data_IF_986750977663
#
_entry.id   IF_986750977663
#
_cell.length_a   1.000
_cell.length_b   1.000
_cell.length_c   1.000
_cell.angle_alpha   90.00
_cell.angle_beta   90.00
_cell.angle_gamma   90.00
#
_symmetry.space_group_name_H-M   'P 1'
#
loop_
_entity.id
_entity.type
_entity.pdbx_description
1 polymer ?
#
# COMPACT_ATOMS: atom_id res chain seq x y z
N UNK A 1 5.98 -2.93 20.71
CA UNK A 1 6.93 -3.48 19.40
C UNK A 1 7.65 -2.38 18.50
N UNK A 2 7.06 -1.17 18.45
CA UNK A 2 7.56 -0.31 17.80
C UNK A 2 9.23 0.19 18.80
N UNK A 3 8.58 0.91 19.70
CA UNK A 3 9.83 1.51 20.86
C UNK A 3 10.86 0.68 20.90
N UNK A 4 10.78 -0.74 20.98
CA UNK A 4 11.72 -1.71 20.86
C UNK A 4 13.00 -1.49 19.69
N UNK A 5 12.00 -1.36 18.25
CA UNK A 5 12.43 -1.45 16.73
C UNK A 5 13.90 0.15 17.13
N UNK A 6 13.10 1.31 17.75
CA UNK A 6 13.38 2.37 18.08
C UNK A 6 14.61 2.28 18.73
N UNK A 7 15.24 1.22 19.59
CA UNK A 7 16.22 0.95 20.58
C UNK A 7 17.32 -0.02 20.14
N UNK A 8 16.62 -0.21 18.72
CA UNK A 8 17.50 -1.06 17.99
C UNK A 8 18.29 -0.09 17.03
N UNK A 9 17.67 1.47 16.83
CA UNK A 9 18.14 2.52 15.45
C UNK A 9 17.45 2.61 14.58
N UNK A 10 16.54 1.82 14.71
CA UNK A 10 15.35 1.92 13.43
C UNK A 10 14.34 3.20 13.56
N UNK A 11 14.37 3.87 12.25
CA UNK A 11 13.32 4.95 12.55
C UNK A 11 14.15 6.14 12.41
N UNK A 12 15.73 6.33 12.85
CA UNK A 12 16.78 7.35 13.41
C UNK A 12 17.55 7.72 11.90
N UNK A 13 17.53 6.97 10.59
CA UNK A 13 18.36 7.23 9.52
C UNK A 13 18.22 9.25 9.35
N UNK A 14 17.11 9.93 9.65
CA UNK A 14 17.03 11.23 9.04
C UNK A 14 18.05 11.86 9.76
N UNK A 15 18.06 11.39 10.96
CA UNK A 15 18.91 12.08 12.36
C UNK A 15 20.38 11.45 12.21
N UNK A 16 21.22 10.78 11.75
CA UNK A 16 22.00 10.01 12.36
C UNK A 16 22.93 9.93 11.39
N UNK A 17 22.91 10.92 10.30
CA UNK A 17 23.95 10.54 8.66
C UNK A 17 23.28 9.40 7.81
N UNK A 18 22.37 8.68 7.96
CA UNK A 18 21.51 8.64 6.45
C UNK A 18 22.27 6.77 6.75
N UNK A 19 22.69 6.25 7.97
CA UNK A 19 23.00 5.21 7.80
C UNK A 19 22.74 4.00 8.64
N UNK A 20 21.52 4.30 9.07
CA UNK A 20 20.62 3.26 10.26
C UNK A 20 19.69 2.87 9.43
N UNK A 21 18.71 1.66 10.14
CA UNK A 21 17.93 0.45 9.27
C UNK A 21 16.84 1.35 9.44
N UNK A 22 16.25 1.95 8.48
CA UNK A 22 14.55 2.09 8.52
C UNK A 22 13.81 1.55 8.80
N UNK A 23 12.68 2.38 9.52
CA UNK A 23 11.52 2.11 9.77
C UNK A 23 9.96 3.11 9.11
N UNK A 24 9.49 2.17 8.06
CA UNK A 24 8.06 3.05 7.23
C UNK A 24 7.27 2.43 8.00
N UNK A 25 6.09 3.66 8.33
CA UNK A 25 4.84 2.94 8.49
C UNK A 25 3.71 3.00 7.59
N UNK A 26 2.71 1.90 7.58
CA UNK A 26 1.82 1.88 6.43
C UNK A 26 0.18 1.75 7.09
N UNK A 27 -0.48 3.34 5.92
CA UNK A 27 -1.94 3.76 6.35
C UNK A 27 -2.70 3.04 6.04
N UNK A 28 -3.50 2.48 5.77
CA UNK A 28 -4.59 1.77 5.27
C UNK A 28 -5.73 2.47 5.73
N UNK A 29 -7.11 3.26 5.22
CA UNK A 29 -8.37 3.75 5.59
C UNK A 29 -8.94 2.28 5.75
N UNK A 30 -9.94 2.26 7.18
CA UNK A 30 -10.80 1.32 7.35
C UNK A 30 -12.02 1.25 7.12
N UNK A 31 -12.45 2.49 5.91
CA UNK A 31 -13.56 2.06 5.39
C UNK A 31 -13.59 2.98 3.54
N UNK A 32 -14.60 2.98 3.02
CA UNK A 32 -14.63 3.24 1.82
C UNK A 32 -14.38 4.97 1.45
N UNK A 33 -13.66 5.32 2.02
CA UNK A 33 -12.90 6.74 1.52
C UNK A 33 -11.04 6.34 1.13
N UNK A 34 -10.71 7.32 0.34
CA UNK A 34 -9.52 7.22 0.15
C UNK A 34 -8.22 7.57 1.04
N UNK A 35 -7.25 7.45 1.33
CA UNK A 35 -6.06 8.05 2.24
C UNK A 35 -6.07 10.01 1.90
N UNK A 36 -5.99 10.46 2.78
CA UNK A 36 -5.45 11.82 2.94
C UNK A 36 -4.27 12.29 2.42
N UNK A 37 -3.90 13.40 2.22
CA UNK A 37 -2.38 13.51 1.76
C UNK A 37 -1.44 12.63 2.54
N UNK A 38 -0.46 12.45 2.11
CA UNK A 38 0.42 12.15 2.56
C UNK A 38 1.36 12.55 3.49
N UNK A 39 1.65 13.71 2.98
CA UNK A 39 2.59 14.77 4.13
C UNK A 39 1.77 15.36 5.37
N UNK A 40 0.60 15.70 5.78
CA UNK A 40 -0.28 16.14 6.06
C UNK A 40 -0.58 14.81 7.24
N UNK A 41 -0.69 13.62 6.88
CA UNK A 41 -0.97 12.34 7.53
C UNK A 41 0.80 12.26 8.36
N UNK A 42 1.93 11.88 7.50
CA UNK A 42 3.27 11.82 8.00
C UNK A 42 3.14 12.67 9.22
N UNK A 43 2.89 14.01 9.20
CA UNK A 43 2.84 15.27 9.99
C UNK A 43 2.09 14.72 11.38
N UNK A 44 0.88 14.61 11.57
CA UNK A 44 0.17 13.62 12.51
C UNK A 44 0.52 13.03 12.66
N UNK A 45 1.09 12.10 12.28
CA UNK A 45 1.75 10.88 12.80
C UNK A 45 2.88 10.76 13.59
N UNK A 46 4.19 11.32 13.11
CA UNK A 46 5.31 12.18 13.76
C UNK A 46 4.96 12.60 15.26
N UNK A 47 3.91 13.74 15.18
CA UNK A 47 3.78 14.33 15.76
C UNK A 47 3.60 13.29 17.45
N UNK A 48 2.23 13.34 16.84
CA UNK A 48 1.58 12.32 18.16
C UNK A 48 2.18 10.74 18.83
N UNK A 49 2.92 10.31 17.52
CA UNK A 49 3.42 8.59 18.18
C UNK A 49 4.75 9.07 18.69
N UNK A 50 5.44 10.57 18.52
CA UNK A 50 6.73 10.81 19.69
C UNK A 50 5.89 11.31 20.86
N UNK A 51 4.76 12.00 21.08
CA UNK A 51 4.08 12.61 22.35
C UNK A 51 3.81 11.70 23.26
N UNK A 52 3.12 10.70 22.38
CA UNK A 52 2.31 9.56 23.32
C UNK A 52 2.90 8.48 23.58
N UNK A 53 4.10 8.21 22.64
CA UNK A 53 4.80 6.96 22.88
C UNK A 53 6.25 6.94 22.42
N UNK A 54 6.64 8.31 22.44
CA UNK A 54 8.61 8.36 22.46
C UNK A 54 8.85 7.41 21.02
N UNK A 55 8.26 7.70 20.18
CA UNK A 55 7.99 6.53 18.62
C UNK A 55 8.37 7.24 17.56
N UNK A 56 9.47 6.95 17.03
CA UNK A 56 10.42 7.78 15.75
C UNK A 56 10.17 6.96 14.86
N UNK A 57 9.62 7.20 13.38
CA UNK A 57 10.35 6.54 12.05
C UNK A 57 10.40 7.40 11.03
N UNK A 58 10.77 6.69 9.89
CA UNK A 58 11.24 7.42 8.86
C UNK A 58 10.33 8.14 8.35
N UNK A 59 8.93 7.28 7.29
CA UNK A 59 8.10 7.77 5.92
C UNK A 59 7.00 7.06 6.70
N UNK A 60 5.43 7.78 6.41
CA UNK A 60 4.34 6.85 6.53
C UNK A 60 3.61 6.75 5.15
N UNK A 61 3.93 5.44 4.93
CA UNK A 61 3.05 5.42 3.44
C UNK A 61 1.38 4.78 3.06
N UNK A 62 0.87 5.82 2.96
CA UNK A 62 -0.51 5.73 2.54
C UNK A 62 -1.10 4.97 1.18
N UNK A 63 -1.73 4.30 1.71
CA UNK A 63 -2.33 3.25 0.64
C UNK A 63 -3.43 3.09 0.38
N UNK A 64 -4.64 3.20 -1.15
CA UNK A 64 -5.36 2.51 -0.54
C UNK A 64 -5.89 1.34 -0.69
N UNK A 65 -7.10 1.16 -0.46
CA UNK A 65 -7.19 -0.16 -0.16
C UNK A 65 -7.79 -0.92 -1.54
N UNK A 66 -7.54 -2.27 -2.05
CA UNK A 66 -8.29 -2.97 -3.30
C UNK A 66 -9.28 -2.99 -2.76
N UNK A 67 -10.35 -2.81 -3.62
CA UNK A 67 -12.10 -3.67 -3.19
C UNK A 67 -12.17 -4.93 -3.23
N UNK A 68 -11.21 -5.78 -2.95
CA UNK A 68 -10.74 -7.23 -2.71
C UNK A 68 -11.01 -7.81 -1.21
N UNK A 69 -11.51 -9.39 -1.24
CA UNK A 69 -11.62 -9.88 0.09
C UNK A 69 -13.00 -9.63 1.15
N UNK A 70 -12.50 -9.32 2.13
CA UNK A 70 -13.26 -9.02 3.61
C UNK A 70 -13.56 -7.52 2.96
N UNK A 71 -13.11 -6.46 2.68
CA UNK A 71 -13.34 -5.45 2.28
C UNK A 71 -13.99 -5.34 0.81
N UNK A 72 -13.75 -5.62 0.22
CA UNK A 72 -14.86 -6.00 -1.08
C UNK A 72 -15.75 -6.33 -0.78
N UNK A 73 -16.17 -7.37 0.04
CA UNK A 73 -17.41 -7.84 0.76
C UNK A 73 -17.95 -6.88 1.48
N UNK A 74 -17.45 -5.99 2.54
CA UNK A 74 -18.18 -4.62 3.00
C UNK A 74 -18.89 -3.97 2.32
N UNK A 75 -18.16 -3.08 1.12
CA UNK A 75 -18.29 -2.80 0.23
C UNK A 75 -19.61 -3.12 -0.49
N UNK A 76 -19.84 -4.52 -1.18
CA UNK A 76 -20.98 -4.86 -1.50
C UNK A 76 -22.18 -4.76 -0.49
N UNK A 77 -21.78 -5.44 0.97
CA UNK A 77 -22.96 -5.74 1.29
C UNK A 77 -23.88 -4.05 1.88
N UNK A 78 -22.63 -3.02 1.96
CA UNK A 78 -22.65 -1.78 2.62
C UNK A 78 -23.38 -0.65 1.26
N UNK A 79 -23.77 -1.47 -0.03
CA UNK A 79 -23.72 -0.60 -1.50
C UNK A 79 -22.46 0.79 -1.93
N UNK A 80 -21.55 0.44 -1.29
CA UNK A 80 -20.62 1.38 -1.34
C UNK A 80 -19.51 1.03 -2.46
N UNK A 81 -19.62 0.03 -3.02
CA UNK A 81 -18.96 -0.14 -3.88
C UNK A 81 -18.66 0.65 -5.42
N UNK A 82 -19.86 0.83 -5.92
CA UNK A 82 -19.85 1.82 -7.39
C UNK A 82 -19.01 2.98 -6.98
N UNK A 83 -19.29 3.62 -5.59
CA UNK A 83 -18.93 4.94 -5.10
C UNK A 83 -17.68 4.82 -4.94
N UNK A 84 -16.83 3.47 -4.57
CA UNK A 84 -15.45 3.42 -3.97
C UNK A 84 -14.98 3.68 -5.01
N UNK A 85 -15.28 2.73 -6.24
CA UNK A 85 -14.68 2.21 -7.33
C UNK A 85 -14.58 3.85 -8.24
N UNK A 86 -15.36 4.85 -8.46
CA UNK A 86 -15.24 6.02 -8.64
C UNK A 86 -14.50 7.25 -8.15
N UNK A 87 -13.94 6.87 -7.12
CA UNK A 87 -13.16 7.37 -6.11
C UNK A 87 -12.07 7.20 -6.91
N UNK A 88 -11.86 5.75 -6.71
CA UNK A 88 -10.18 5.61 -7.44
C UNK A 88 -10.34 5.59 -9.21
N UNK A 89 -11.18 5.50 -9.55
CA UNK A 89 -10.91 6.24 -11.49
C UNK A 89 -10.23 7.33 -11.07
N UNK A 90 -11.11 8.23 -10.21
CA UNK A 90 -10.85 10.02 -10.05
C UNK A 90 -9.88 10.32 -9.28
N UNK A 91 -8.88 9.44 -9.11
CA UNK A 91 -8.08 9.46 -8.01
C UNK A 91 -6.37 9.02 -9.21
N UNK A 92 -6.80 8.09 -10.22
CA UNK A 92 -5.81 7.49 -10.87
C UNK A 92 -4.89 8.54 -11.45
N UNK A 93 -3.62 8.43 -11.50
CA UNK A 93 -2.77 9.12 -11.59
C UNK A 93 -1.72 8.44 -13.15
N UNK A 94 -2.26 8.86 -14.22
CA UNK A 94 -1.11 8.44 -15.65
C UNK A 94 0.03 8.56 -15.69
N UNK A 95 0.30 9.53 -14.92
CA UNK A 95 2.07 9.54 -14.73
C UNK A 95 2.90 8.37 -13.80
N UNK A 96 1.91 7.82 -13.08
CA UNK A 96 2.73 7.08 -12.18
C UNK A 96 3.08 5.29 -13.41
N UNK A 97 2.06 5.57 -14.17
CA UNK A 97 1.78 3.90 -15.02
C UNK A 97 3.47 3.64 -15.98
N UNK A 98 4.41 4.23 -15.89
CA UNK A 98 5.72 4.04 -16.37
C UNK A 98 6.47 3.48 -15.47
N UNK A 99 6.31 3.40 -14.40
CA UNK A 99 7.23 3.05 -12.68
C UNK A 99 6.34 2.13 -12.09
N UNK A 100 5.13 1.64 -12.36
CA UNK A 100 4.08 0.79 -11.95
C UNK A 100 5.18 -0.65 -11.68
N UNK A 101 5.17 -1.14 -10.38
CA UNK A 101 5.79 -2.57 -10.11
C UNK A 101 5.36 -3.85 -11.17
N UNK A 102 4.17 -3.81 -11.56
CA UNK A 102 3.63 -5.09 -12.09
C UNK A 102 4.14 -5.50 -13.65
N UNK A 103 5.01 -3.59 -13.51
CA UNK A 103 5.20 -4.05 -15.24
C UNK A 103 6.70 -5.08 -15.02
N UNK A 104 7.37 -5.17 -14.56
CA UNK A 104 8.86 -5.58 -14.19
C UNK A 104 8.70 -6.83 -12.99
N UNK A 105 7.52 -6.91 -12.38
CA UNK A 105 7.33 -8.01 -11.21
C UNK A 105 6.38 -9.38 -11.76
N UNK A 106 6.88 -10.43 -11.76
CA UNK A 106 5.75 -11.41 -11.30
C UNK A 106 5.46 -12.21 -9.95
N UNK A 107 3.79 -12.20 -9.76
CA UNK A 107 3.52 -13.13 -8.91
C UNK A 107 3.24 -14.36 -9.05
N UNK A 108 4.05 -15.48 -8.30
CA UNK A 108 3.81 -16.95 -8.67
C UNK A 108 3.21 -17.56 -7.36
N UNK A 109 1.64 -18.41 -7.87
CA UNK A 109 1.25 -19.36 -7.01
C UNK A 109 2.18 -20.02 -6.70
N UNK A 110 1.38 -20.76 -5.33
CA UNK A 110 1.87 -22.13 -4.84
C UNK A 110 2.27 -23.46 -5.88
N UNK A 111 1.40 -23.05 -6.58
CA UNK A 111 1.31 -24.42 -7.52
C UNK A 111 2.12 -24.27 -9.01
N UNK A 112 2.61 -23.22 -9.10
CA UNK A 112 3.17 -22.15 -10.13
C UNK A 112 2.62 -21.37 -10.80
N UNK A 113 1.18 -21.23 -10.98
CA UNK A 113 0.41 -20.11 -11.59
C UNK A 113 1.04 -18.60 -11.75
N UNK A 114 1.13 -17.97 -13.01
CA UNK A 114 1.87 -17.03 -13.29
C UNK A 114 0.82 -15.88 -13.17
N UNK A 115 0.89 -15.00 -12.53
CA UNK A 115 0.18 -13.46 -12.41
C UNK A 115 0.78 -12.50 -12.60
N UNK A 116 0.54 -11.24 -13.52
CA UNK A 116 1.43 -9.99 -13.35
C UNK A 116 1.35 -9.39 -12.62
N UNK A 117 0.18 -9.41 -11.00
CA UNK A 117 0.59 -8.76 -9.80
C UNK A 117 -0.15 -9.68 -8.97
N UNK A 118 0.03 -9.17 -7.53
CA UNK A 118 -0.25 -10.24 -6.75
C UNK A 118 -1.81 -9.37 -6.42
N UNK A 119 -2.12 -8.50 -6.69
CA UNK A 119 -3.54 -8.56 -6.42
C UNK A 119 -4.25 -8.87 -7.66
N UNK A 120 -3.91 -9.32 -8.87
CA UNK A 120 -4.69 -10.08 -10.13
C UNK A 120 -4.39 -11.72 -9.57
N UNK A 121 -3.41 -12.36 -8.52
CA UNK A 121 -3.20 -13.29 -7.78
C UNK A 121 -4.29 -13.23 -6.59
N UNK A 122 -4.72 -12.20 -5.96
CA UNK A 122 -5.74 -12.25 -5.14
C UNK A 122 -6.68 -12.24 -5.69
N UNK A 123 -7.39 -11.80 -7.13
CA UNK A 123 -8.73 -11.68 -7.72
C UNK A 123 -8.80 -12.96 -8.61
N UNK A 124 -7.69 -14.37 -8.46
CA UNK A 124 -7.73 -15.36 -9.68
C UNK A 124 -7.74 -15.17 -10.58
N UNK A 125 -7.32 -14.29 -11.13
CA UNK A 125 -6.71 -13.86 -12.62
C UNK A 125 -5.38 -14.20 -13.58
N UNK A 126 -4.97 -15.21 -13.66
CA UNK A 126 -3.57 -15.57 -13.80
C UNK A 126 -3.36 -15.24 -15.57
N UNK A 127 -1.85 -14.86 -15.62
CA UNK A 127 -2.12 -14.78 -17.11
C UNK A 127 -2.02 -15.75 -18.20
N UNK A 128 -2.70 -15.39 -19.06
CA UNK A 128 -3.00 -16.20 -20.12
C UNK A 128 -1.77 -17.30 -20.78
N UNK A 129 -1.80 -18.33 -20.87
CA UNK A 129 -1.57 -19.51 -21.47
C UNK A 129 0.29 -19.40 -20.60
N UNK A 130 0.49 -18.88 -19.71
CA UNK A 130 1.48 -18.84 -18.95
C UNK A 130 2.87 -17.56 -19.41
N UNK A 131 2.05 -16.78 -20.35
CA UNK A 131 3.22 -15.29 -20.76
C UNK A 131 2.13 -14.23 -19.86
N UNK A 132 3.10 -13.27 -19.89
CA UNK A 132 2.32 -12.22 -19.74
C UNK A 132 1.48 -11.61 -20.13
N UNK A 133 0.11 -11.63 -19.57
CA UNK A 133 -1.07 -10.25 -20.87
C UNK A 133 -0.56 -9.18 -20.04
N UNK A 134 0.42 -8.69 -20.47
CA UNK A 134 0.17 -7.46 -19.64
C UNK A 134 -1.11 -6.50 -20.48
N UNK A 135 -1.59 -6.11 -19.69
CA UNK A 135 -3.00 -5.46 -20.39
C UNK A 135 -2.54 -3.64 -20.40
N UNK A 136 -1.39 -3.91 -20.81
CA UNK A 136 -0.73 -2.41 -21.11
C UNK A 136 0.28 -3.08 -22.60
N UNK A 137 -0.31 -3.57 -23.52
CA UNK A 137 0.03 -3.29 -25.13
C UNK A 137 -0.15 -2.42 -25.79
#
# INVERSE_FOLDING_TARGET
MLQKLNTLGYGASEGAGGEGPVLNLVFNPSGAFLPPDQESLEREYRAKLAEDYGIVFDHVFAIANNPLGRFGNLLHKTGNLERYMNKLVGAFNPETVPAMMCRSQLSVGWDGTLYDCDFNQAAGLPCKNGLRSCLWA
#
